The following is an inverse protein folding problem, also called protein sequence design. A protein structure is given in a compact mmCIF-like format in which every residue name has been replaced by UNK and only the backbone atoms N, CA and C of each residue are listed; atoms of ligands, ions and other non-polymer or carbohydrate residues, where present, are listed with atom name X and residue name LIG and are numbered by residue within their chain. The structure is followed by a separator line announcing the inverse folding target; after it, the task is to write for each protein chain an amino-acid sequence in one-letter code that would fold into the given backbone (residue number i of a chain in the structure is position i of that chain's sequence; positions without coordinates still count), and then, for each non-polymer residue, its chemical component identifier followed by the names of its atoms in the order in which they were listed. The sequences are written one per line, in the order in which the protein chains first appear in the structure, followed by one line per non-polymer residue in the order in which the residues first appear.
data_IF_725938189037
#
_entry.id   IF_725938189037
#
_cell.length_a   1.000
_cell.length_b   1.000
_cell.length_c   1.000
_cell.angle_alpha   90.00
_cell.angle_beta   90.00
_cell.angle_gamma   90.00
#
_symmetry.space_group_name_H-M   'P 1'
#
loop_
_entity.id
_entity.type
_entity.pdbx_description
1 polymer ?
#
# COMPACT_ATOMS: atom_id res chain seq x y z
N UNK A 1 22.44 22.06 -7.98
CA UNK A 1 21.47 21.48 -7.40
C UNK A 1 19.81 21.47 -8.22
N UNK A 2 19.08 22.26 -8.66
CA UNK A 2 17.82 22.57 -9.22
C UNK A 2 18.02 21.69 -10.55
N UNK A 3 18.89 21.61 -11.54
CA UNK A 3 19.47 20.63 -12.72
C UNK A 3 18.52 19.38 -12.44
N UNK A 4 19.37 18.39 -11.15
CA UNK A 4 19.32 17.43 -11.00
C UNK A 4 17.54 16.47 -10.37
N UNK A 5 16.91 17.53 -9.75
CA UNK A 5 15.70 17.06 -9.67
C UNK A 5 14.55 17.83 -10.71
N UNK A 6 15.24 18.61 -11.39
CA UNK A 6 14.74 18.35 -12.57
C UNK A 6 14.80 17.03 -13.50
N UNK A 7 15.66 16.81 -13.74
CA UNK A 7 16.02 15.80 -14.73
C UNK A 7 15.16 14.31 -13.92
N UNK A 8 15.45 14.24 -12.82
CA UNK A 8 14.48 12.82 -11.98
C UNK A 8 12.68 12.98 -12.60
N UNK A 9 12.47 14.30 -12.58
CA UNK A 9 11.09 14.51 -12.99
C UNK A 9 10.84 14.31 -14.78
N UNK A 10 11.79 14.72 -15.38
CA UNK A 10 11.56 14.34 -16.80
C UNK A 10 12.02 12.92 -17.21
N UNK A 11 12.58 12.62 -16.65
CA UNK A 11 12.61 10.74 -17.25
C UNK A 11 11.95 9.92 -16.85
N UNK A 12 10.73 10.25 -15.97
CA UNK A 12 9.23 9.65 -15.39
C UNK A 12 8.60 10.01 -16.64
N UNK A 13 8.79 10.62 -17.43
CA UNK A 13 7.44 11.52 -17.66
C UNK A 13 6.85 11.45 -19.68
N UNK A 14 7.82 10.37 -20.48
CA UNK A 14 7.88 9.89 -21.56
C UNK A 14 7.90 8.17 -21.82
N UNK A 15 6.95 7.40 -20.35
CA UNK A 15 6.62 6.19 -20.89
C UNK A 15 5.18 5.72 -20.46
N UNK A 16 4.51 6.82 -20.28
CA UNK A 16 2.69 6.20 -20.63
C UNK A 16 2.04 6.39 -21.79
N UNK A 17 2.56 7.20 -22.67
CA UNK A 17 1.77 7.40 -24.49
C UNK A 17 2.25 6.39 -25.21
N UNK A 18 2.49 5.54 -25.05
CA UNK A 18 2.22 4.11 -25.84
C UNK A 18 1.51 2.95 -25.58
N UNK A 19 0.26 3.04 -25.86
CA UNK A 19 -0.61 2.42 -26.46
C UNK A 19 -1.99 3.03 -26.47
N UNK A 20 -2.73 2.87 -28.15
CA UNK A 20 -4.03 2.77 -28.24
C UNK A 20 -4.05 3.38 -29.88
N UNK A 21 -3.98 2.02 -30.83
CA UNK A 21 -4.70 2.39 -31.44
C UNK A 21 -5.12 1.08 -31.67
N UNK A 22 -6.57 1.46 -32.11
CA UNK A 22 -7.80 0.47 -31.88
C UNK A 22 -8.58 0.47 -33.67
N UNK A 23 -8.07 -0.54 -34.38
CA UNK A 23 -9.26 -0.36 -35.50
C UNK A 23 -10.35 -0.69 -35.69
N UNK A 24 -11.39 -0.08 -36.18
CA UNK A 24 -12.75 0.23 -36.33
C UNK A 24 -13.63 -1.26 -37.17
N UNK A 25 -13.90 -1.93 -36.22
CA UNK A 25 -14.86 -2.84 -36.72
C UNK A 25 -16.46 -2.45 -36.61
N UNK A 26 -17.67 -3.12 -37.44
CA UNK A 26 -18.98 -2.59 -37.12
C UNK A 26 -19.51 -2.98 -36.21
N UNK A 27 -20.67 -2.18 -35.28
CA UNK A 27 -20.75 -2.14 -33.67
C UNK A 27 -21.49 -3.60 -33.79
N UNK A 28 -20.65 -4.28 -32.86
CA UNK A 28 -21.17 -5.74 -32.68
C UNK A 28 -22.00 -5.65 -31.19
N UNK A 29 -23.31 -6.28 -31.24
CA UNK A 29 -24.21 -5.68 -30.49
C UNK A 29 -23.68 -6.61 -29.24
N UNK A 30 -23.82 -6.00 -27.96
CA UNK A 30 -23.75 -6.13 -26.29
C UNK A 30 -24.30 -7.38 -26.28
N UNK A 31 -24.03 -8.77 -25.84
CA UNK A 31 -24.62 -10.14 -25.23
C UNK A 31 -24.79 -10.06 -23.66
N UNK A 32 -25.68 -11.01 -23.51
CA UNK A 32 -26.51 -11.40 -22.38
C UNK A 32 -26.83 -12.89 -22.29
N UNK A 33 -26.92 -13.18 -21.22
CA UNK A 33 -27.47 -14.87 -20.60
C UNK A 33 -29.00 -14.15 -20.00
N UNK A 34 -29.90 -14.51 -19.90
CA UNK A 34 -30.96 -14.44 -19.09
C UNK A 34 -31.38 -15.47 -18.83
N UNK A 35 -31.86 -15.83 -17.20
CA UNK A 35 -32.09 -17.05 -16.85
C UNK A 35 -33.58 -16.64 -15.96
N UNK A 36 -34.56 -17.36 -16.16
CA UNK A 36 -36.14 -17.22 -16.08
C UNK A 36 -36.47 -18.71 -15.85
N UNK A 37 -37.87 -18.78 -15.68
CA UNK A 37 -38.89 -20.05 -15.42
C UNK A 37 -40.21 -19.12 -15.67
N UNK A 38 -40.83 -20.38 -16.20
CA UNK A 38 -42.41 -19.76 -16.99
C UNK A 38 -43.42 -19.85 -15.70
N UNK A 39 -43.17 -20.04 -14.34
CA UNK A 39 -43.92 -20.44 -13.36
C UNK A 39 -43.62 -18.99 -12.61
N UNK A 40 -42.77 -18.24 -12.98
CA UNK A 40 -42.26 -17.16 -12.21
C UNK A 40 -43.13 -15.50 -12.73
N UNK A 41 -43.52 -15.23 -11.97
CA UNK A 41 -44.24 -13.92 -12.18
C UNK A 41 -43.21 -12.91 -12.16
N UNK A 42 -42.11 -12.54 -11.30
CA UNK A 42 -41.09 -11.75 -11.57
C UNK A 42 -40.31 -11.89 -12.65
N UNK A 43 -40.32 -13.32 -13.23
CA UNK A 43 -39.91 -12.95 -14.48
C UNK A 43 -40.46 -12.33 -15.74
N UNK A 44 -41.84 -12.31 -16.08
CA UNK A 44 -43.02 -12.25 -16.48
C UNK A 44 -42.82 -10.87 -16.63
N UNK A 45 -42.55 -9.56 -15.39
CA UNK A 45 -42.11 -8.74 -14.97
C UNK A 45 -41.40 -7.97 -16.03
N UNK A 46 -40.14 -8.79 -15.85
CA UNK A 46 -38.53 -8.18 -16.80
C UNK A 46 -39.27 -8.69 -18.35
N UNK A 47 -39.82 -9.45 -18.69
CA UNK A 47 -39.92 -9.83 -19.91
C UNK A 47 -40.72 -8.68 -20.52
N UNK A 48 -41.86 -8.56 -19.99
CA UNK A 48 -42.84 -7.40 -20.06
C UNK A 48 -41.75 -6.54 -20.70
N UNK A 49 -41.03 -5.72 -19.55
CA UNK A 49 -40.06 -4.55 -19.45
C UNK A 49 -39.21 -4.58 -21.22
N UNK A 50 -38.38 -5.32 -21.34
CA UNK A 50 -37.41 -6.20 -21.82
C UNK A 50 -38.35 -5.91 -23.50
N UNK A 51 -39.70 -6.08 -23.73
CA UNK A 51 -40.21 -6.20 -25.03
C UNK A 51 -40.68 -4.07 -25.15
N UNK A 52 -41.17 -3.96 -23.84
CA UNK A 52 -41.41 -2.29 -23.90
C UNK A 52 -40.84 -1.52 -24.30
N UNK A 53 -39.56 -1.91 -24.04
CA UNK A 53 -37.78 -1.07 -24.28
C UNK A 53 -37.30 -1.12 -25.43
N UNK A 54 -38.00 -2.75 -26.21
CA UNK A 54 -36.97 -2.94 -27.36
C UNK A 54 -35.43 -3.65 -27.00
N UNK A 55 -35.33 -4.20 -25.89
CA UNK A 55 -33.90 -4.56 -25.16
C UNK A 55 -33.89 -5.64 -26.34
N UNK A 56 -34.91 -6.40 -26.47
CA UNK A 56 -34.26 -7.65 -27.26
C UNK A 56 -33.71 -7.34 -28.60
N UNK A 57 -34.67 -6.53 -29.56
CA UNK A 57 -33.33 -5.94 -30.34
C UNK A 57 -32.33 -5.17 -30.43
N UNK A 58 -31.90 -5.17 -29.35
CA UNK A 58 -30.97 -3.67 -29.10
C UNK A 58 -29.82 -4.64 -28.71
N UNK A 59 -30.26 -5.29 -27.78
CA UNK A 59 -28.95 -6.66 -27.20
C UNK A 59 -29.34 -7.87 -27.66
N UNK A 60 -27.97 -8.76 -27.83
CA UNK A 60 -27.89 -10.50 -28.38
C UNK A 60 -28.04 -11.03 -26.95
N UNK A 61 -29.25 -10.90 -26.55
CA UNK A 61 -30.18 -11.69 -25.44
C UNK A 61 -30.37 -13.23 -25.22
N UNK A 62 -29.76 -14.11 -24.43
CA UNK A 62 -30.05 -15.29 -24.59
C UNK A 62 -30.58 -15.71 -23.69
N UNK A 63 -32.27 -16.20 -23.83
CA UNK A 63 -32.90 -16.75 -23.22
C UNK A 63 -32.92 -18.35 -22.48
N UNK A 64 -32.86 -18.85 -21.35
CA UNK A 64 -32.82 -19.80 -20.87
C UNK A 64 -33.56 -20.32 -20.06
N UNK A 65 -34.72 -21.23 -20.16
CA UNK A 65 -35.31 -21.86 -19.04
C UNK A 65 -35.04 -22.64 -18.36
N UNK A 66 -34.87 -22.39 -16.90
CA UNK A 66 -34.00 -22.93 -15.83
C UNK A 66 -34.87 -23.56 -14.55
N UNK A 67 -36.18 -24.02 -14.58
CA UNK A 67 -36.82 -24.43 -13.95
C UNK A 67 -36.62 -25.85 -14.14
N UNK A 68 -36.07 -26.67 -15.41
CA UNK A 68 -35.82 -27.97 -15.65
C UNK A 68 -34.06 -28.37 -14.72
N UNK A 69 -33.86 -29.64 -14.48
CA UNK A 69 -32.99 -29.86 -14.15
C UNK A 69 -31.05 -29.93 -14.76
N UNK A 70 -31.28 -30.08 -15.91
CA UNK A 70 -30.19 -29.44 -16.60
C UNK A 70 -29.91 -28.44 -16.54
N UNK A 71 -31.02 -26.95 -17.20
CA UNK A 71 -30.68 -26.00 -16.61
C UNK A 71 -30.30 -25.02 -15.44
N UNK A 72 -30.53 -26.06 -14.28
CA UNK A 72 -30.69 -25.74 -13.27
C UNK A 72 -28.92 -25.68 -12.20
N UNK A 73 -28.63 -26.73 -13.03
CA UNK A 73 -27.15 -27.48 -12.77
C UNK A 73 -26.22 -26.11 -13.41
N UNK A 74 -26.62 -25.79 -14.87
CA UNK A 74 -26.12 -24.49 -15.39
C UNK A 74 -25.62 -23.57 -14.80
N UNK A 75 -26.87 -23.11 -14.42
CA UNK A 75 -26.93 -21.48 -13.76
C UNK A 75 -26.42 -21.84 -12.49
N UNK A 76 -26.55 -22.99 -11.66
CA UNK A 76 -25.58 -23.03 -10.74
C UNK A 76 -24.41 -23.01 -10.33
N UNK A 77 -23.25 -23.21 -11.64
CA UNK A 77 -22.17 -22.98 -12.05
C UNK A 77 -21.96 -21.77 -12.13
N UNK A 78 -22.56 -20.69 -12.75
CA UNK A 78 -22.50 -19.16 -12.29
C UNK A 78 -23.34 -18.53 -11.20
N UNK A 79 -23.79 -19.46 -10.51
CA UNK A 79 -23.63 -18.82 -8.67
C UNK A 79 -22.18 -19.44 -8.16
N UNK A 80 -21.88 -20.33 -8.44
CA UNK A 80 -20.81 -20.40 -7.79
C UNK A 80 -19.60 -20.27 -8.37
N UNK A 81 -19.45 -19.58 -9.70
CA UNK A 81 -18.55 -18.21 -10.31
C UNK A 81 -18.73 -16.82 -9.04
N UNK A 82 -19.86 -16.52 -8.87
CA UNK A 82 -19.80 -15.52 -8.38
C UNK A 82 -19.56 -15.85 -6.81
N UNK A 83 -19.59 -16.79 -6.08
CA UNK A 83 -19.94 -16.85 -4.52
C UNK A 83 -20.99 -16.64 -4.21
N UNK A 84 -22.26 -16.94 -4.92
CA UNK A 84 -23.13 -17.00 -4.55
C UNK A 84 -24.01 -18.10 -3.47
N UNK A 85 -23.87 -17.86 -1.93
CA UNK A 85 -24.66 -18.69 -1.18
C UNK A 85 -26.45 -19.24 -1.60
N UNK A 86 -26.16 -20.72 -1.45
CA UNK A 86 -27.36 -21.60 -2.25
C UNK A 86 -28.58 -21.05 -1.25
N UNK A 87 -29.10 -20.78 -0.69
CA UNK A 87 -30.07 -19.45 0.03
C UNK A 87 -30.34 -18.50 -0.38
N UNK A 88 -29.67 -17.69 -0.90
CA UNK A 88 -29.70 -16.80 -1.90
C UNK A 88 -29.78 -16.89 -3.49
N UNK A 89 -29.73 -18.10 -4.19
CA UNK A 89 -30.01 -17.99 -5.97
C UNK A 89 -31.34 -17.80 -6.12
N UNK A 90 -32.07 -17.60 -6.73
CA UNK A 90 -33.28 -17.42 -7.25
C UNK A 90 -33.48 -17.00 -9.09
N UNK A 91 -34.64 -16.44 -9.22
CA UNK A 91 -34.64 -15.84 -10.76
C UNK A 91 -35.70 -14.95 -10.38
N UNK A 92 -35.69 -13.76 -11.50
CA UNK A 92 -34.77 -13.61 -12.37
C UNK A 92 -33.53 -13.29 -12.13
N UNK A 93 -32.58 -13.73 -13.18
CA UNK A 93 -30.97 -13.63 -13.06
C UNK A 93 -30.56 -13.44 -14.30
N UNK A 94 -29.85 -12.24 -14.44
CA UNK A 94 -28.94 -11.53 -16.09
C UNK A 94 -27.97 -11.85 -15.62
N UNK A 95 -27.12 -12.64 -16.86
CA UNK A 95 -25.76 -12.53 -16.42
C UNK A 95 -24.64 -11.96 -18.17
N UNK A 96 -24.07 -10.74 -17.26
CA UNK A 96 -22.72 -10.36 -18.91
C UNK A 96 -21.80 -9.90 -18.42
N UNK A 97 -20.30 -10.34 -19.38
CA UNK A 97 -19.21 -10.19 -18.93
C UNK A 97 -19.18 -10.37 -17.47
N UNK A 98 -18.57 -9.70 -16.45
CA UNK A 98 -18.19 -10.20 -15.27
C UNK A 98 -19.53 -9.68 -13.90
N UNK A 99 -20.49 -9.78 -14.85
CA UNK A 99 -22.05 -8.98 -14.05
C UNK A 99 -22.84 -9.97 -13.77
N UNK A 100 -23.72 -10.10 -12.94
CA UNK A 100 -24.78 -10.83 -12.39
C UNK A 100 -25.66 -9.48 -12.20
N UNK A 101 -26.95 -9.64 -11.91
CA UNK A 101 -27.98 -9.13 -11.58
C UNK A 101 -29.36 -9.46 -11.16
N UNK A 102 -29.60 -10.28 -9.60
CA UNK A 102 -30.50 -10.78 -9.48
C UNK A 102 -31.69 -9.93 -8.91
N UNK A 103 -32.78 -10.78 -9.37
CA UNK A 103 -33.96 -10.33 -8.87
C UNK A 103 -34.52 -9.15 -10.21
N UNK A 104 -36.11 -9.58 -10.50
CA UNK A 104 -36.31 -8.41 -11.44
C UNK A 104 -36.57 -6.57 -11.11
N UNK A 105 -36.84 -6.08 -9.90
CA UNK A 105 -36.91 -4.61 -9.71
C UNK A 105 -35.21 -3.91 -10.08
N UNK A 106 -34.02 -4.99 -9.40
CA UNK A 106 -32.77 -4.68 -9.90
C UNK A 106 -32.26 -4.90 -11.39
N UNK A 107 -32.66 -5.55 -12.16
CA UNK A 107 -32.67 -5.97 -13.54
C UNK A 107 -33.42 -4.85 -14.13
N UNK A 108 -34.74 -4.51 -13.92
CA UNK A 108 -35.44 -3.27 -14.65
C UNK A 108 -34.92 -2.39 -14.23
N UNK A 109 -34.27 -1.86 -13.22
CA UNK A 109 -33.91 -0.78 -13.05
C UNK A 109 -32.12 -0.34 -13.12
N UNK A 110 -31.27 -1.58 -13.39
CA UNK A 110 -30.23 -1.22 -13.78
C UNK A 110 -29.37 -1.92 -14.95
N UNK A 111 -30.73 -3.06 -15.36
CA UNK A 111 -29.67 -3.76 -16.48
C UNK A 111 -29.17 -2.50 -18.10
N UNK A 112 -29.68 -1.86 -18.26
CA UNK A 112 -29.64 -1.25 -19.22
C UNK A 112 -28.17 -0.02 -19.09
N UNK A 113 -28.21 0.40 -17.65
CA UNK A 113 -27.35 1.13 -16.99
C UNK A 113 -25.76 0.56 -17.15
N UNK A 114 -25.62 -1.00 -16.70
CA UNK A 114 -24.75 -1.58 -16.03
C UNK A 114 -24.06 -2.14 -17.49
N UNK A 115 -25.18 -2.68 -18.62
CA UNK A 115 -24.42 -3.00 -19.45
C UNK A 115 -23.65 -2.37 -20.59
N UNK A 116 -24.48 -0.92 -20.72
CA UNK A 116 -23.48 0.04 -21.61
C UNK A 116 -22.27 0.74 -20.95
N UNK A 117 -21.70 0.13 -19.42
CA UNK A 117 -20.54 0.45 -19.15
C UNK A 117 -19.33 -0.53 -19.28
N UNK A 118 -19.66 -1.68 -19.81
CA UNK A 118 -19.16 -2.70 -20.92
C UNK A 118 -18.88 -3.11 -21.66
N UNK A 119 -17.59 -3.25 -22.62
CA UNK A 119 -17.80 -4.72 -22.92
C UNK A 119 -17.83 -6.27 -23.64
N UNK A 120 -19.07 -5.98 -23.35
CA UNK A 120 -19.72 -7.60 -23.37
C UNK A 120 -19.74 -7.57 -24.37
N UNK A 121 -19.01 -8.42 -25.28
CA UNK A 121 -18.92 -8.99 -27.18
C UNK A 121 -19.00 -9.84 -27.24
N UNK A 122 -18.92 -10.85 -26.21
CA UNK A 122 -18.79 -12.49 -25.93
C UNK A 122 -19.53 -12.91 -25.03
N UNK A 123 -20.67 -14.05 -25.14
CA UNK A 123 -21.64 -14.63 -24.34
C UNK A 123 -20.84 -15.21 -23.09
N UNK A 124 -21.78 -14.44 -22.14
CA UNK A 124 -21.24 -15.37 -20.96
C UNK A 124 -21.39 -16.57 -20.61
N UNK A 125 -19.97 -17.34 -20.19
CA UNK A 125 -19.86 -18.43 -19.71
C UNK A 125 -19.56 -18.75 -18.38
N UNK A 126 -20.15 -19.83 -17.80
CA UNK A 126 -19.61 -20.06 -16.41
C UNK A 126 -18.25 -20.28 -15.83
N UNK A 127 -17.38 -20.88 -17.08
CA UNK A 127 -16.03 -20.70 -17.06
C UNK A 127 -14.88 -19.26 -17.26
N UNK A 128 -15.62 -18.88 -18.49
CA UNK A 128 -15.54 -17.44 -18.44
C UNK A 128 -15.56 -16.43 -17.22
N UNK A 129 -16.88 -16.72 -16.92
CA UNK A 129 -16.95 -15.36 -16.20
C UNK A 129 -16.03 -15.80 -14.58
N UNK A 130 -16.08 -17.38 -14.32
CA UNK A 130 -15.29 -17.26 -13.24
C UNK A 130 -13.73 -16.73 -13.70
N UNK A 131 -13.12 -16.95 -14.90
CA UNK A 131 -11.80 -16.29 -15.14
C UNK A 131 -11.88 -14.73 -15.11
N UNK A 132 -12.79 -14.43 -15.92
CA UNK A 132 -12.66 -12.74 -15.39
C UNK A 132 -12.81 -12.68 -13.97
N UNK A 133 -13.41 -13.15 -13.14
CA UNK A 133 -13.86 -13.30 -11.67
C UNK A 133 -12.61 -13.18 -10.98
N UNK A 134 -11.77 -14.24 -11.31
CA UNK A 134 -10.48 -14.59 -10.80
C UNK A 134 -9.52 -13.42 -11.15
N UNK A 135 -9.05 -12.77 -12.80
CA UNK A 135 -8.56 -11.78 -13.15
C UNK A 135 -9.07 -10.57 -12.10
N UNK A 136 -9.95 -9.84 -12.22
CA UNK A 136 -10.45 -9.14 -11.31
C UNK A 136 -10.58 -8.95 -10.29
N UNK A 137 -10.43 -10.55 -9.20
CA UNK A 137 -10.60 -10.76 -7.75
C UNK A 137 -8.99 -10.57 -7.44
N UNK A 138 -8.26 -10.70 -8.69
CA UNK A 138 -6.52 -11.05 -8.59
C UNK A 138 -6.10 -9.20 -8.65
N UNK A 139 -6.92 -8.47 -9.62
CA UNK A 139 -6.64 -7.02 -10.32
C UNK A 139 -7.27 -5.95 -8.72
N UNK A 140 -8.27 -6.55 -8.17
CA UNK A 140 -9.43 -5.97 -7.23
C UNK A 140 -8.76 -6.19 -6.07
N UNK A 141 -7.37 -7.01 -5.75
CA UNK A 141 -6.76 -7.43 -4.92
C UNK A 141 -5.51 -6.64 -5.12
N UNK A 142 -5.34 -6.06 -6.39
CA UNK A 142 -4.39 -5.03 -6.80
C UNK A 142 -4.47 -3.76 -6.69
N UNK A 143 -5.73 -3.04 -6.63
CA UNK A 143 -6.36 -2.02 -5.85
C UNK A 143 -5.77 -1.26 -4.36
N UNK A 144 -5.65 -2.66 -3.74
CA UNK A 144 -4.77 -2.84 -2.30
C UNK A 144 -3.83 -4.02 -2.40
N UNK A 145 -2.79 -3.99 -2.94
CA UNK A 145 -1.75 -4.52 -2.67
C UNK A 145 -1.28 -3.04 -2.83
N UNK A 146 -0.45 -3.25 -0.69
CA UNK A 146 0.73 -2.07 -1.34
C UNK A 146 1.97 -2.04 -2.36
N UNK A 147 1.63 -1.73 -3.07
CA UNK A 147 2.31 -1.28 -4.31
C UNK A 147 3.82 -1.64 -3.91
N UNK A 148 4.27 -2.59 -4.09
CA UNK A 148 5.79 -2.69 -4.08
C UNK A 148 6.70 -1.60 -3.83
N UNK A 149 6.23 -0.35 -5.19
CA UNK A 149 6.55 0.96 -5.52
C UNK A 149 6.32 1.69 -3.86
N UNK A 150 5.23 1.40 -3.33
CA UNK A 150 4.50 2.56 -2.20
C UNK A 150 5.42 1.92 -0.78
N UNK A 151 5.79 0.56 -0.89
CA UNK A 151 6.52 -0.09 0.07
C UNK A 151 8.29 0.19 -0.12
N UNK A 152 8.63 0.76 -1.11
CA UNK A 152 9.92 1.27 -1.40
C UNK A 152 9.87 2.35 -0.97
N UNK A 153 9.12 3.06 -1.55
CA UNK A 153 9.13 4.21 -1.15
C UNK A 153 8.96 4.98 0.27
N UNK A 154 7.80 4.49 0.76
CA UNK A 154 7.89 4.86 2.08
C UNK A 154 8.59 3.92 2.77
N UNK A 155 9.56 3.02 2.83
CA UNK A 155 11.43 2.51 3.13
C UNK A 155 12.32 3.13 3.04
N UNK A 156 12.30 3.91 2.03
CA UNK A 156 12.96 4.59 1.58
C UNK A 156 13.19 5.88 2.01
N UNK A 157 12.54 6.88 2.18
CA UNK A 157 12.25 8.06 3.21
C UNK A 157 12.11 7.93 4.17
N UNK A 158 11.54 6.55 5.16
CA UNK A 158 12.06 6.31 6.58
C UNK A 158 13.60 6.05 6.63
N UNK A 159 14.30 5.11 5.98
CA UNK A 159 16.06 5.15 5.70
C UNK A 159 16.89 6.37 5.50
N UNK A 160 16.12 7.57 5.36
CA UNK A 160 16.47 8.64 5.11
C UNK A 160 16.45 9.48 6.48
N UNK A 161 16.25 8.87 7.41
CA UNK A 161 16.42 9.49 8.59
C UNK A 161 17.71 10.05 9.40
N UNK A 162 17.59 11.58 9.09
CA UNK A 162 18.80 12.66 9.98
C UNK A 162 18.68 12.16 11.37
N UNK A 163 18.24 11.84 11.91
CA UNK A 163 17.83 11.45 13.76
C UNK A 163 18.87 10.09 13.97
N UNK A 164 19.05 9.18 13.01
CA UNK A 164 19.31 7.81 13.13
C UNK A 164 21.19 7.85 12.64
N UNK A 165 21.24 8.92 11.70
CA UNK A 165 22.50 9.21 10.95
C UNK A 165 23.20 9.79 12.19
N UNK A 166 22.90 10.62 12.69
CA UNK A 166 23.50 11.68 13.68
C UNK A 166 24.03 10.93 14.78
N UNK A 167 23.23 9.61 15.40
CA UNK A 167 23.49 8.83 16.24
C UNK A 167 24.71 7.70 15.51
N UNK A 168 24.29 7.12 14.45
CA UNK A 168 25.12 6.45 13.99
C UNK A 168 27.27 7.05 13.88
N UNK A 169 27.00 8.01 13.08
CA UNK A 169 28.03 9.26 13.44
C UNK A 169 28.73 8.91 14.02
N UNK A 170 28.14 9.39 15.51
CA UNK A 170 28.55 9.91 16.46
C UNK A 170 29.13 8.70 17.09
N UNK A 171 28.17 7.52 17.53
CA UNK A 171 28.49 5.96 17.55
C UNK A 171 30.57 6.11 17.28
N UNK A 172 30.17 5.80 15.60
CA UNK A 172 31.29 5.30 15.14
C UNK A 172 32.60 6.07 15.40
N UNK A 173 32.32 8.08 15.70
CA UNK A 173 33.33 8.59 15.56
C UNK A 173 33.97 8.35 17.14
N UNK A 174 33.00 8.28 18.49
CA UNK A 174 33.63 7.66 19.66
C UNK A 174 34.37 6.27 19.92
N UNK A 175 33.64 5.35 19.20
CA UNK A 175 34.58 3.74 18.84
C UNK A 175 35.92 3.67 17.92
N UNK A 176 36.05 4.62 17.12
CA UNK A 176 37.09 4.91 16.02
C UNK A 176 38.03 5.37 17.11
N UNK A 177 37.73 6.59 17.64
CA UNK A 177 38.82 7.02 19.17
C UNK A 177 39.16 6.37 19.85
N UNK A 178 38.37 4.95 20.59
CA UNK A 178 38.87 4.45 21.10
C UNK A 178 39.09 3.17 21.37
N UNK A 179 38.83 2.40 19.85
CA UNK A 179 39.41 0.94 19.76
C UNK A 179 39.50 0.68 18.12
N UNK A 180 39.77 2.17 17.29
CA UNK A 180 40.24 1.92 16.03
C UNK A 180 39.02 1.68 15.22
N UNK A 181 39.18 1.78 13.61
CA UNK A 181 38.29 1.38 12.46
C UNK A 181 38.20 -0.10 12.17
N UNK A 182 38.55 -1.01 13.26
CA UNK A 182 38.01 -2.46 13.28
C UNK A 182 36.57 -2.52 13.87
N UNK A 183 37.11 -2.00 15.17
CA UNK A 183 36.49 -1.57 16.57
C UNK A 183 34.69 -0.80 15.84
N UNK A 184 35.06 -0.12 15.48
CA UNK A 184 34.22 1.00 14.72
C UNK A 184 33.28 0.01 13.79
N UNK A 185 33.61 -0.32 12.93
CA UNK A 185 32.98 -1.01 11.98
C UNK A 185 32.13 -1.94 12.61
N UNK A 186 32.78 -3.31 13.39
CA UNK A 186 31.33 -4.27 14.02
C UNK A 186 31.02 -3.85 15.28
N UNK A 187 30.87 -2.23 15.76
CA UNK A 187 29.81 -1.43 16.67
C UNK A 187 28.81 -0.50 15.33
N UNK A 188 29.20 -0.34 14.41
CA UNK A 188 27.93 0.51 13.39
C UNK A 188 27.70 -0.81 13.14
N UNK A 189 27.85 -2.11 12.99
CA UNK A 189 26.98 -2.79 12.05
C UNK A 189 26.16 -3.97 13.20
N UNK A 190 26.57 -4.07 14.46
CA UNK A 190 25.86 -4.55 15.56
C UNK A 190 24.61 -3.50 15.96
N UNK A 191 24.86 -2.17 15.44
CA UNK A 191 24.06 -0.76 15.84
C UNK A 191 22.92 -1.19 14.85
N UNK A 192 23.14 -0.94 13.56
CA UNK A 192 22.48 -1.14 12.58
C UNK A 192 21.45 -2.79 12.69
N UNK A 193 22.50 -3.88 13.50
CA UNK A 193 21.66 -5.00 13.16
C UNK A 193 20.21 -4.99 14.39
N UNK A 194 21.22 -4.25 15.51
CA UNK A 194 20.06 -3.64 16.77
C UNK A 194 18.76 -2.87 16.52
N UNK A 195 18.92 -2.22 15.36
CA UNK A 195 17.95 -1.39 15.04
C UNK A 195 17.09 -2.24 13.64
N UNK A 196 17.48 -3.09 13.37
CA UNK A 196 16.64 -4.03 12.48
C UNK A 196 16.06 -5.18 12.98
N UNK A 197 16.04 -5.30 13.98
CA UNK A 197 15.47 -6.86 14.74
C UNK A 197 14.68 -5.99 15.92
N UNK A 198 14.61 -4.29 16.38
CA UNK A 198 13.83 -4.07 17.26
C UNK A 198 12.63 -3.40 16.28
N UNK A 199 12.55 -3.10 15.28
CA UNK A 199 11.55 -2.40 14.43
C UNK A 199 11.27 -3.75 13.54
N UNK A 200 11.75 -4.97 13.54
CA UNK A 200 10.98 -5.85 12.89
C UNK A 200 10.66 -6.30 13.78
N UNK A 201 10.57 -6.46 14.90
CA UNK A 201 9.73 -7.10 16.44
C UNK A 201 8.60 -6.20 16.05
N UNK A 202 8.86 -4.71 16.43
CA UNK A 202 8.05 -3.87 17.13
C UNK A 202 6.41 -3.92 15.59
N UNK A 203 6.83 -4.03 14.55
CA UNK A 203 5.99 -4.19 13.52
C UNK A 203 4.90 -5.61 13.84
N UNK A 204 5.73 -6.35 13.63
CA UNK A 204 5.10 -7.79 13.87
C UNK A 204 4.12 -7.79 15.84
N UNK A 205 4.63 -7.14 16.33
CA UNK A 205 3.78 -6.90 17.61
C UNK A 205 2.26 -5.53 17.48
N UNK A 206 2.79 -4.44 16.05
CA UNK A 206 2.16 -3.59 15.25
C UNK A 206 0.80 -4.23 14.96
N UNK A 207 1.55 -5.20 13.82
CA UNK A 207 0.47 -6.23 13.26
C UNK A 207 -0.53 -7.15 13.91
N UNK A 208 -0.07 -7.51 14.92
CA UNK A 208 -0.80 -8.60 15.25
C UNK A 208 -1.72 -7.13 16.08
N UNK A 209 -1.25 -6.74 16.81
CA UNK A 209 -2.85 -5.80 17.66
C UNK A 209 -3.37 -5.21 16.92
N UNK A 210 -3.27 -5.14 15.55
CA UNK A 210 -4.24 -4.32 14.59
C UNK A 210 -5.54 -5.17 13.75
N UNK A 211 -4.66 -6.43 13.78
CA UNK A 211 -5.49 -7.82 13.26
C UNK A 211 -6.84 -7.84 14.36
N UNK A 212 -6.34 -7.84 15.84
CA UNK A 212 -7.03 -8.51 16.93
C UNK A 212 -8.00 -7.46 17.23
N UNK A 213 -7.84 -6.23 16.91
CA UNK A 213 -9.45 -5.27 17.22
C UNK A 213 -10.24 -4.94 16.19
N UNK A 214 -9.81 -5.97 14.89
CA UNK A 214 -11.08 -5.46 13.56
C UNK A 214 -11.42 -4.07 13.40
N UNK A 215 -10.39 -3.18 13.70
CA UNK A 215 -10.88 -1.99 13.57
C UNK A 215 -10.36 -1.14 12.24
N UNK A 216 -10.31 -1.98 11.19
CA UNK A 216 -9.29 -2.01 10.05
C UNK A 216 -10.10 -0.19 9.62
N UNK A 217 -11.02 0.02 9.60
CA UNK A 217 -11.60 1.33 9.42
C UNK A 217 -11.17 2.53 9.64
N UNK A 218 -11.44 2.39 10.99
CA UNK A 218 -11.20 3.69 12.21
C UNK A 218 -9.91 3.45 12.01
N UNK A 219 -9.21 2.49 12.13
CA UNK A 219 -7.88 2.68 12.40
C UNK A 219 -6.80 3.24 10.90
N UNK A 220 -7.56 2.79 9.99
CA UNK A 220 -6.91 3.62 8.35
C UNK A 220 -7.21 5.00 8.70
N UNK A 221 -8.74 5.72 9.20
CA UNK A 221 -8.75 6.94 9.13
C UNK A 221 -7.58 7.60 9.84
N UNK A 222 -7.32 6.93 11.90
CA UNK A 222 -6.44 7.54 12.39
C UNK A 222 -5.72 7.50 11.80
N UNK A 223 -4.65 6.39 11.10
CA UNK A 223 -3.32 6.66 10.79
C UNK A 223 -3.01 7.77 9.88
N UNK A 224 -4.28 8.02 8.59
CA UNK A 224 -4.00 8.99 7.66
C UNK A 224 -3.96 10.19 8.16
N UNK A 225 -4.89 10.48 9.23
CA UNK A 225 -4.89 11.92 10.09
C UNK A 225 -3.20 12.08 10.81
N UNK A 226 -3.11 10.79 11.56
CA UNK A 226 -1.65 11.03 12.28
C UNK A 226 -0.29 11.16 10.96
N UNK A 227 -0.36 10.55 10.10
CA UNK A 227 0.29 10.76 8.62
C UNK A 227 0.16 12.29 8.58
N UNK A 228 -1.12 12.65 7.90
CA UNK A 228 -1.49 14.18 7.82
C UNK A 228 -0.20 15.23 8.89
N UNK A 229 -0.60 14.87 10.10
CA UNK A 229 -0.01 15.85 11.53
C UNK A 229 1.44 15.67 11.03
N UNK A 230 2.17 14.37 10.76
CA UNK A 230 3.54 14.27 11.01
C UNK A 230 4.25 14.94 9.54
N UNK A 231 3.23 14.73 8.62
CA UNK A 231 3.90 14.93 7.12
C UNK A 231 3.99 16.82 7.08
N UNK A 232 3.01 17.70 7.86
CA UNK A 232 2.77 19.07 8.23
C UNK A 232 3.77 19.28 9.30
N UNK A 233 4.08 18.49 10.01
CA UNK A 233 5.22 18.86 10.63
C UNK A 233 6.60 19.16 10.16
N UNK A 234 6.82 17.84 9.58
CA UNK A 234 7.75 17.87 8.45
C UNK A 234 7.82 18.83 7.66
N UNK A 235 7.12 18.93 6.93
CA UNK A 235 7.04 20.10 5.98
C UNK A 235 7.23 21.77 6.46
N UNK A 236 6.90 21.91 7.62
CA UNK A 236 6.83 23.33 8.53
C UNK A 236 8.71 23.30 8.89
N UNK A 237 9.20 21.86 9.28
CA UNK A 237 10.56 22.09 9.45
C UNK A 237 11.39 22.64 8.05
N UNK A 238 10.90 22.21 7.12
CA UNK A 238 11.49 22.72 5.70
C UNK A 238 11.64 23.88 6.05
N UNK A 239 10.26 24.88 6.40
CA UNK A 239 10.65 26.41 5.49
C UNK A 239 10.69 27.02 7.31
N UNK A 240 10.83 26.51 8.50
CA UNK A 240 11.05 26.88 9.80
C UNK A 240 11.53 26.11 10.57
N UNK A 241 12.96 25.97 10.50
CA UNK A 241 13.31 24.58 11.05
C UNK A 241 13.99 25.35 12.63
N UNK A 242 13.52 24.98 13.56
CA UNK A 242 13.23 25.02 14.73
C UNK A 242 12.53 26.37 15.49
N UNK A 243 11.50 26.90 15.00
CA UNK A 243 10.84 27.84 15.14
C UNK A 243 9.52 26.53 15.93
N UNK A 244 9.07 26.91 17.14
CA UNK A 244 7.85 26.09 18.34
C UNK A 244 8.58 24.80 18.62
N UNK A 245 8.90 24.03 17.14
CA UNK A 245 9.18 22.25 17.89
C UNK A 245 10.26 22.01 16.87
N UNK A 246 10.94 21.23 17.12
CA UNK A 246 11.78 20.07 15.90
C UNK A 246 11.29 18.61 15.85
N UNK A 247 10.61 17.87 14.86
CA UNK A 247 10.59 16.44 14.43
C UNK A 247 11.69 15.84 14.62
N UNK A 248 12.78 16.17 14.96
CA UNK A 248 14.29 15.51 14.89
C UNK A 248 13.98 15.20 16.88
N UNK A 249 14.94 14.29 17.21
CA UNK A 249 14.96 14.39 18.51
C UNK A 249 15.03 15.69 19.42
N UNK A 250 14.38 16.37 20.14
CA UNK A 250 14.58 17.72 20.82
C UNK A 250 16.07 18.51 21.51
N UNK A 251 16.02 19.60 21.14
CA UNK A 251 17.34 19.57 21.37
C UNK A 251 18.23 19.44 22.49
N UNK A 252 17.33 19.40 23.80
CA UNK A 252 17.55 19.47 25.19
C UNK A 252 17.48 17.28 25.20
N UNK A 253 17.54 16.71 24.39
CA UNK A 253 17.61 15.50 24.79
C UNK A 253 18.60 14.63 23.91
N UNK A 254 19.27 15.32 22.86
CA UNK A 254 20.52 15.13 22.09
C UNK A 254 21.57 14.79 23.24
N UNK A 255 22.19 16.08 23.89
CA UNK A 255 23.18 15.77 24.93
C UNK A 255 23.00 14.83 26.27
N UNK A 256 21.95 14.45 26.15
CA UNK A 256 21.43 12.97 27.23
C UNK A 256 21.97 11.51 26.68
N UNK A 257 21.27 11.90 25.22
CA UNK A 257 21.26 10.65 23.97
C UNK A 257 23.24 10.33 23.33
N UNK A 258 23.76 11.18 23.61
CA UNK A 258 25.26 12.02 23.35
C UNK A 258 25.82 11.29 24.24
N UNK A 259 25.58 11.40 25.20
CA UNK A 259 26.58 10.96 26.72
C UNK A 259 26.00 9.56 27.08
N UNK A 260 24.88 8.72 26.67
CA UNK A 260 24.71 7.54 26.87
C UNK A 260 25.91 6.59 25.91
N UNK A 261 26.00 7.16 24.72
CA UNK A 261 26.72 6.75 23.64
C UNK A 261 27.77 6.68 23.50
N UNK A 262 28.37 8.31 23.97
CA UNK A 262 29.83 8.19 24.74
C UNK A 262 30.29 7.12 25.72
N UNK A 263 29.56 6.60 26.33
CA UNK A 263 30.11 5.60 27.27
C UNK A 263 29.99 4.06 26.58
N UNK A 264 29.85 4.32 25.36
CA UNK A 264 29.70 2.80 24.56
C UNK A 264 30.62 2.42 23.85
N UNK A 265 32.44 2.01 24.37
CA UNK A 265 32.90 1.71 23.52
C UNK A 265 33.17 0.49 22.76
N UNK A 266 32.30 -0.43 23.28
CA UNK A 266 32.05 -1.77 22.80
C UNK A 266 31.38 -2.51 21.79
N UNK A 267 31.21 -3.00 20.83
CA UNK A 267 30.49 -3.58 19.93
C UNK A 267 29.27 -4.19 20.75
N UNK A 268 29.18 -4.60 21.74
CA UNK A 268 27.87 -5.46 22.66
C UNK A 268 27.50 -4.29 23.37
N UNK A 269 28.38 -3.22 23.36
CA UNK A 269 27.21 -1.74 23.90
C UNK A 269 26.93 -1.15 23.02
N UNK A 270 27.25 -1.22 21.81
CA UNK A 270 26.54 -0.54 20.19
C UNK A 270 24.99 -1.53 20.07
N UNK A 271 24.85 -2.64 20.70
CA UNK A 271 23.93 -3.41 20.32
C UNK A 271 22.74 -3.18 21.15
N UNK A 272 22.86 -2.75 22.38
CA UNK A 272 22.53 -2.11 23.15
C UNK A 272 22.03 -0.82 23.25
N UNK A 273 23.04 0.02 23.07
CA UNK A 273 22.48 1.03 22.58
C UNK A 273 21.76 1.12 21.31
N UNK A 274 21.88 0.54 20.29
CA UNK A 274 20.91 0.36 18.84
C UNK A 274 19.47 0.02 19.51
N UNK A 275 18.84 -0.98 20.44
CA UNK A 275 17.68 -1.18 21.05
C UNK A 275 17.15 -0.17 22.03
N UNK A 276 18.29 0.81 22.86
CA UNK A 276 17.58 2.15 23.08
C UNK A 276 17.44 3.07 22.33
N UNK A 277 18.44 3.12 21.74
CA UNK A 277 17.96 4.56 20.55
C UNK A 277 16.87 3.77 19.89
N UNK A 278 16.69 2.79 19.07
CA UNK A 278 15.04 2.27 18.40
C UNK A 278 14.22 2.93 18.79
N UNK A 279 13.75 3.21 19.94
CA UNK A 279 12.68 3.06 21.15
C UNK A 279 12.82 5.22 20.96
N UNK A 280 13.13 5.31 20.24
CA UNK A 280 13.61 6.93 21.12
C UNK A 280 13.73 7.46 19.40
N UNK A 281 14.02 6.63 17.77
CA UNK A 281 13.47 6.62 17.16
C UNK A 281 12.27 6.51 16.39
N UNK A 282 11.14 5.93 16.72
CA UNK A 282 9.76 5.93 16.89
C UNK A 282 9.13 7.42 16.39
N UNK A 283 9.12 8.21 17.09
CA UNK A 283 8.28 9.44 17.02
C UNK A 283 8.97 10.16 15.79
N UNK A 284 10.32 9.36 14.99
CA UNK A 284 10.58 10.44 13.73
C UNK A 284 10.58 9.91 12.34
N UNK A 285 10.85 7.96 13.08
CA UNK A 285 10.05 7.35 11.59
C UNK A 285 8.98 6.20 11.59
N UNK A 286 8.08 6.59 13.10
CA UNK A 286 6.23 6.42 12.96
C UNK A 286 5.61 6.25 11.79
N UNK A 287 5.59 7.89 11.28
CA UNK A 287 5.46 8.20 9.76
C UNK A 287 4.88 7.13 9.06
N UNK A 288 6.03 6.84 7.92
CA UNK A 288 6.04 6.08 7.09
C UNK A 288 5.61 4.52 7.42
N UNK A 289 6.47 4.32 8.56
CA UNK A 289 6.29 2.82 9.04
C UNK A 289 4.61 2.47 9.50
N UNK A 290 4.79 3.09 10.56
CA UNK A 290 2.72 3.14 11.08
C UNK A 290 2.06 2.55 9.95
N UNK A 291 1.94 3.78 8.53
CA UNK A 291 1.52 3.58 7.87
C UNK A 291 1.21 2.50 6.87
N UNK A 292 2.55 2.06 6.52
CA UNK A 292 2.76 0.94 5.57
C UNK A 292 2.40 -0.73 6.21
N UNK A 293 2.54 -0.63 8.16
CA UNK A 293 1.86 -1.56 9.14
C UNK A 293 0.30 -1.52 9.22
N UNK A 294 -0.17 -0.63 9.21
CA UNK A 294 -1.74 -0.31 8.98
C UNK A 294 -1.83 -0.83 7.22
N UNK A 295 -1.42 -0.26 6.31
CA UNK A 295 -1.84 -0.90 5.22
C UNK A 295 -1.41 -2.77 4.98
N UNK A 296 -0.75 -3.26 5.69
CA UNK A 296 -0.04 -4.43 5.58
C UNK A 296 -1.33 -5.72 6.72
N UNK A 297 -1.77 -5.02 7.51
CA UNK A 297 -2.70 -5.41 8.66
C UNK A 297 -3.82 -5.90 7.95
N UNK A 298 -4.45 -5.52 6.96
CA UNK A 298 -5.32 -5.17 6.18
C UNK A 298 -5.34 -6.79 5.43
N UNK A 299 -4.40 -7.48 4.99
CA UNK A 299 -3.98 -8.58 4.24
C UNK A 299 -3.82 -9.76 5.07
N UNK A 300 -4.87 -10.88 5.19
CA UNK A 300 -4.85 -11.69 5.75
C UNK A 300 -3.85 -12.82 5.63
N UNK A 301 -3.16 -12.85 4.56
CA UNK A 301 -2.14 -13.31 4.30
C UNK A 301 -0.45 -12.92 5.24
N UNK A 302 -0.07 -13.69 6.32
CA UNK A 302 0.58 -13.58 7.79
C UNK A 302 2.11 -13.89 6.68
N UNK A 303 2.39 -14.76 6.00
CA UNK A 303 3.90 -14.84 5.41
C UNK A 303 4.58 -13.63 4.21
N UNK A 304 3.43 -12.89 3.60
CA UNK A 304 3.78 -12.12 2.66
C UNK A 304 4.06 -11.11 3.77
N UNK A 305 2.76 -10.36 4.95
CA UNK A 305 3.51 -8.96 5.79
C UNK A 305 4.71 -9.14 6.29
N UNK A 306 5.14 -10.87 6.69
CA UNK A 306 6.18 -10.90 7.59
C UNK A 306 7.38 -10.60 6.21
N UNK A 307 7.63 -11.14 5.24
CA UNK A 307 8.25 -11.15 4.09
C UNK A 307 8.23 -9.38 3.51
N UNK A 308 7.38 -8.67 3.56
CA UNK A 308 7.19 -7.11 2.95
C UNK A 308 7.44 -6.76 3.78
N UNK A 309 7.27 -6.94 5.48
CA UNK A 309 8.28 -6.17 6.48
C UNK A 309 9.72 -6.31 6.33
N UNK A 310 10.08 -7.44 6.16
CA UNK A 310 11.46 -8.33 6.37
C UNK A 310 12.35 -7.00 5.38
N UNK A 311 11.29 -6.99 3.91
CA UNK A 311 12.29 -6.20 2.66
C UNK A 311 12.36 -4.39 3.31
N UNK A 312 11.29 -3.75 3.89
CA UNK A 312 11.40 -2.77 4.65
C UNK A 312 12.52 -2.39 5.24
N UNK A 313 12.22 -3.17 6.48
CA UNK A 313 13.80 -2.90 7.23
C UNK A 313 14.76 -3.26 6.93
N UNK A 314 15.34 -4.34 5.91
CA UNK A 314 16.15 -4.09 4.87
C UNK A 314 16.83 -3.04 4.33
N UNK A 315 15.61 -2.34 3.51
CA UNK A 315 15.69 -0.77 2.74
C UNK A 315 16.02 0.32 3.92
N UNK A 316 15.39 0.20 5.22
CA UNK A 316 15.72 1.13 6.39
C UNK A 316 16.79 0.90 6.81
N UNK A 317 17.58 -0.29 6.95
CA UNK A 317 18.61 -0.35 7.12
C UNK A 317 20.30 0.07 6.78
N UNK A 318 19.72 -0.18 4.84
CA UNK A 318 21.07 -0.05 4.18
C UNK A 318 21.52 1.26 4.27
N UNK A 319 20.96 2.29 4.32
CA UNK A 319 21.55 3.82 4.71
C UNK A 319 22.67 3.49 5.56
N UNK A 320 22.70 3.08 7.07
CA UNK A 320 23.36 3.07 7.83
C UNK A 320 24.59 2.05 7.58
N UNK A 321 24.28 0.88 7.11
CA UNK A 321 25.43 -0.67 6.76
C UNK A 321 26.50 0.76 5.89
N UNK A 322 25.90 1.33 4.83
CA UNK A 322 26.41 2.59 3.66
C UNK A 322 27.25 3.40 4.31
N UNK A 323 26.76 4.14 5.83
CA UNK A 323 27.63 4.91 6.20
C UNK A 323 28.31 4.52 7.25
N UNK A 324 28.32 3.35 7.56
CA UNK A 324 29.48 2.08 8.66
C UNK A 324 30.67 1.78 7.70
N UNK A 325 30.49 1.52 6.42
CA UNK A 325 31.65 1.03 5.40
C UNK A 325 32.15 2.20 4.91
N UNK A 326 31.75 3.27 4.61
CA UNK A 326 32.34 4.62 4.25
C UNK A 326 33.15 4.84 5.41
N UNK A 327 32.91 5.23 6.79
CA UNK A 327 33.63 5.65 7.80
C UNK A 327 34.85 4.51 8.00
N UNK A 328 34.81 2.91 7.39
CA UNK A 328 35.62 2.03 7.74
C UNK A 328 36.62 2.57 6.63
N UNK A 329 36.12 2.42 5.69
CA UNK A 329 37.07 2.72 4.05
C UNK A 329 38.09 4.11 4.90
N UNK A 330 37.49 5.23 5.59
CA UNK A 330 38.41 6.84 5.69
C UNK A 330 37.67 7.98 5.64
N UNK A 331 36.02 7.59 5.46
CA UNK A 331 35.01 9.07 5.63
C UNK A 331 35.15 9.48 6.83
N UNK A 332 35.76 10.91 6.71
CA UNK A 332 35.51 11.49 8.11
C UNK A 332 34.03 11.58 8.57
N UNK A 333 34.08 11.50 9.70
CA UNK A 333 32.59 11.61 10.46
C UNK A 333 32.03 13.27 10.62
N UNK A 334 33.24 14.42 10.62
CA UNK A 334 32.83 15.42 10.23
C UNK A 334 31.74 15.87 8.92
N UNK A 335 32.67 15.64 8.21
CA UNK A 335 32.30 15.64 6.46
C UNK A 335 30.95 14.89 6.37
N UNK A 336 30.70 13.48 6.98
CA UNK A 336 29.40 12.81 6.86
C UNK A 336 27.79 13.90 7.72
N UNK A 337 28.87 14.27 9.17
CA UNK A 337 28.25 15.42 9.86
C UNK A 337 27.67 16.66 9.21
N UNK A 338 27.87 17.56 8.46
CA UNK A 338 28.19 18.68 7.83
C UNK A 338 26.72 18.03 6.33
N UNK A 339 27.42 17.10 5.88
CA UNK A 339 26.79 16.87 5.08
C UNK A 339 24.72 16.52 4.98
N UNK A 340 24.73 16.26 6.77
CA UNK A 340 23.60 15.65 7.19
C UNK A 340 22.69 16.66 7.48
N UNK A 341 23.66 17.70 8.09
CA UNK A 341 22.91 19.41 8.17
C UNK A 341 22.27 20.71 7.08
N UNK A 342 23.64 20.19 5.89
CA UNK A 342 23.25 20.99 5.19
C UNK A 342 21.66 20.34 4.30
N UNK A 343 21.53 19.13 4.17
CA UNK A 343 20.93 18.16 3.32
C UNK A 343 19.64 18.06 4.04
N UNK A 344 19.60 18.04 5.84
CA UNK A 344 18.00 17.88 6.52
C UNK A 344 16.91 18.80 6.29
N UNK A 345 16.69 19.96 5.47
CA UNK A 345 15.69 20.83 5.55
C UNK A 345 15.20 19.95 3.84
N UNK A 346 16.16 19.40 2.90
CA UNK A 346 15.67 18.78 1.99
C UNK A 346 14.93 17.34 2.53
N UNK A 347 15.80 16.59 3.58
CA UNK A 347 15.08 15.48 4.10
C UNK A 347 13.80 15.72 4.62
N UNK A 348 13.59 16.64 5.16
CA UNK A 348 12.51 17.03 5.82
C UNK A 348 11.06 17.48 4.57
N UNK A 349 11.69 17.83 3.95
CA UNK A 349 10.34 18.24 2.50
C UNK A 349 10.15 17.02 1.98
N UNK A 350 11.05 15.99 1.88
CA UNK A 350 10.76 15.14 1.05
C UNK A 350 9.70 13.97 2.24
N UNK A 351 10.61 13.77 3.43
CA UNK A 351 9.33 12.89 4.28
C UNK A 351 7.80 13.62 4.58
N UNK A 352 8.26 15.16 4.75
CA UNK A 352 6.65 15.83 4.46
C UNK A 352 6.00 15.44 3.76
N UNK A 353 6.49 15.82 2.33
CA UNK A 353 5.41 15.42 1.03
C UNK A 353 5.05 13.96 1.07
N UNK A 354 5.94 12.73 0.91
CA UNK A 354 5.38 11.79 0.79
C UNK A 354 4.07 11.11 2.06
N UNK A 355 4.68 11.60 3.58
CA UNK A 355 3.34 11.18 4.48
C UNK A 355 2.41 12.04 3.98
N UNK A 356 2.60 13.35 3.40
CA UNK A 356 0.94 13.93 3.19
C UNK A 356 0.34 13.39 2.56
N UNK A 357 0.78 13.17 1.28
CA UNK A 357 0.42 12.36 0.18
C UNK A 357 -0.02 10.50 0.19
N UNK A 358 0.62 10.10 1.19
CA UNK A 358 0.33 8.80 2.11
C UNK A 358 -0.89 8.76 2.61
N UNK A 359 -0.97 9.95 3.68
CA UNK A 359 -2.12 9.93 4.63
C UNK A 359 -3.38 10.56 3.73
N UNK A 360 -3.39 11.39 2.67
CA UNK A 360 -4.52 11.87 2.02
C UNK A 360 -4.85 10.98 1.21
N UNK A 361 -4.17 10.12 0.48
CA UNK A 361 -4.76 8.75 -0.16
C UNK A 361 -5.29 8.17 0.51
N UNK A 362 -4.67 7.40 1.92
CA UNK A 362 -5.88 6.58 3.04
C UNK A 362 -6.80 6.86 3.77
N UNK A 363 -6.87 8.81 3.49
CA UNK A 363 -8.39 8.62 4.08
C UNK A 363 -9.41 9.01 2.94
N UNK A 364 -8.85 9.30 1.15
CA UNK A 364 -9.15 8.85 0.59
C UNK A 364 -9.98 7.60 0.07
N UNK A 365 -9.44 6.64 -0.14
CA UNK A 365 -9.87 5.56 -0.42
C UNK A 365 -10.90 4.74 0.37
N UNK A 366 -10.82 5.17 2.03
CA UNK A 366 -11.73 4.56 2.81
C UNK A 366 -13.50 5.99 2.95
N UNK A 367 -12.85 6.85 2.28
CA UNK A 367 -14.56 7.48 2.40
C UNK A 367 -15.02 7.65 1.35
N UNK A 368 -14.40 7.18 0.32
CA UNK A 368 -14.68 7.09 -0.94
C UNK A 368 -14.62 5.61 -1.87
#
# INVERSE_FOLDING_TARGET
MKKYIIIFILLITPLIFFFNAKAEEAPLKKKAVYFYSETCVHCERVDRYFKEEDIYNIYDIEKIEASGPYNASYLNKFFDAFSVPADKRGFPVIFFQDKMILGDEPIINNFLIEIEKVDALESPTPEKVSEMLNVKNNNLGSSADVSLVVLVWAALVDAINPCAFAVLILLMATVISAKGRKGALYSGLLFSLAIFVSYFMMGLGLYKAIGFFNLTKIFSIVIGIVAIIIGLANLKDFFWYGKIFVMEVPFSWRPKMQAIIKNVTSPIGALGAGFLVSLFLLPCTSGPYIVILGLLAQKENLTRTISLLFIYNLIFVLPMVLITLGMYFGIRAKGLENWRQKNTRILHLIAGTIMLFIGVYLIYTWIY
#
